data_IF_985464356711
#
_entry.id   IF_985464356711
#
_cell.length_a   1.000
_cell.length_b   1.000
_cell.length_c   1.000
_cell.angle_alpha   90.00
_cell.angle_beta   90.00
_cell.angle_gamma   90.00
#
_symmetry.space_group_name_H-M   'P 1'
#
loop_
_entity.id
_entity.type
_entity.pdbx_description
1 polymer ?
#
# COMPACT_ATOMS: atom_id res chain seq x y z
N UNK A 1 5.76 -20.72 -20.92
CA UNK A 1 5.14 -19.61 -20.58
C UNK A 1 4.14 -19.94 -19.77
N UNK A 2 3.29 -19.53 -18.81
CA UNK A 2 2.56 -19.71 -17.39
C UNK A 2 1.50 -18.87 -17.63
N UNK A 3 0.12 -19.45 -18.44
CA UNK A 3 -0.75 -18.63 -19.43
C UNK A 3 -0.94 -18.18 -18.16
N UNK A 4 -1.52 -18.85 -17.02
CA UNK A 4 -2.13 -18.13 -15.68
C UNK A 4 -1.75 -16.79 -15.51
N UNK A 5 -0.21 -16.30 -15.15
CA UNK A 5 0.18 -15.33 -14.95
C UNK A 5 0.18 -14.51 -16.15
N UNK A 6 -0.38 -14.73 -17.20
CA UNK A 6 -0.37 -14.03 -17.93
C UNK A 6 -1.78 -13.05 -18.36
N UNK A 7 -2.92 -13.80 -18.49
CA UNK A 7 -3.99 -13.97 -18.24
C UNK A 7 -4.52 -13.26 -16.80
N UNK A 8 -3.88 -13.18 -16.00
CA UNK A 8 -4.42 -12.38 -14.20
C UNK A 8 -3.79 -11.33 -15.01
N UNK A 9 -2.68 -10.84 -15.36
CA UNK A 9 -2.00 -9.21 -15.64
C UNK A 9 -2.90 -8.69 -16.51
N UNK A 10 -3.17 -9.03 -17.58
CA UNK A 10 -4.18 -9.02 -18.33
C UNK A 10 -5.80 -8.73 -18.28
N UNK A 11 -6.21 -9.19 -17.30
CA UNK A 11 -7.49 -9.17 -16.45
C UNK A 11 -7.27 -7.71 -15.96
N UNK A 12 -6.28 -7.46 -14.97
CA UNK A 12 -6.53 -6.48 -14.22
C UNK A 12 -6.35 -5.13 -15.26
N UNK A 13 -5.50 -5.35 -16.54
CA UNK A 13 -5.43 -3.94 -17.41
C UNK A 13 -6.43 -3.69 -18.11
N UNK A 14 -7.18 -4.57 -18.38
CA UNK A 14 -8.63 -4.39 -19.04
C UNK A 14 -9.14 -4.13 -18.08
N UNK A 15 -9.72 -4.75 -16.58
CA UNK A 15 -10.63 -3.79 -15.60
C UNK A 15 -10.18 -2.57 -15.38
N UNK A 16 -8.99 -2.20 -15.49
CA UNK A 16 -8.64 -0.59 -15.23
C UNK A 16 -8.89 -0.07 -16.25
N UNK A 17 -8.68 -0.16 -17.83
CA UNK A 17 -9.09 0.30 -18.88
C UNK A 17 -10.89 0.59 -18.80
N UNK A 18 -11.22 -0.61 -18.48
CA UNK A 18 -12.71 -0.39 -18.16
C UNK A 18 -12.97 0.61 -17.40
N UNK A 19 -12.68 0.81 -15.84
CA UNK A 19 -12.91 1.44 -14.90
C UNK A 19 -12.94 2.72 -15.55
N UNK A 20 -11.66 3.51 -15.86
CA UNK A 20 -11.37 4.51 -16.18
C UNK A 20 -12.24 4.57 -17.45
N UNK A 21 -12.27 4.35 -18.48
CA UNK A 21 -13.47 4.53 -19.09
C UNK A 21 -14.93 4.43 -18.89
N UNK A 22 -15.30 3.42 -17.68
CA UNK A 22 -16.40 3.90 -17.51
C UNK A 22 -16.49 5.38 -16.61
N UNK A 23 -15.24 5.32 -15.46
CA UNK A 23 -15.54 6.74 -14.88
C UNK A 23 -15.42 7.95 -15.71
N UNK A 24 -15.01 8.26 -17.06
CA UNK A 24 -14.83 9.27 -18.30
C UNK A 24 -16.73 9.33 -18.58
N UNK A 25 -17.14 8.37 -18.87
CA UNK A 25 -18.64 8.08 -19.29
C UNK A 25 -19.62 8.54 -18.14
N UNK A 26 -18.93 8.48 -17.00
CA UNK A 26 -20.52 8.67 -15.49
C UNK A 26 -20.24 9.93 -15.51
N UNK A 27 -21.13 10.48 -15.26
CA UNK A 27 -21.34 11.64 -14.53
C UNK A 27 -20.89 11.41 -12.81
N UNK A 28 -20.13 10.97 -12.84
CA UNK A 28 -19.45 10.90 -11.63
C UNK A 28 -19.22 11.57 -10.68
N UNK A 29 -20.59 12.16 -9.67
CA UNK A 29 -19.96 13.59 -8.73
C UNK A 29 -19.08 12.87 -7.53
N UNK A 30 -18.77 14.23 -7.20
CA UNK A 30 -17.84 14.43 -5.75
C UNK A 30 -18.55 13.36 -4.48
N UNK A 31 -19.74 14.06 -4.29
CA UNK A 31 -20.27 13.36 -2.89
C UNK A 31 -20.85 12.11 -4.22
N UNK A 32 -21.37 11.61 -4.69
CA UNK A 32 -20.95 9.92 -4.81
C UNK A 32 -20.06 8.91 -4.72
N UNK A 33 -18.44 10.01 -5.30
CA UNK A 33 -17.47 9.17 -4.94
C UNK A 33 -17.05 9.37 -2.88
N UNK A 34 -18.02 10.54 -2.49
CA UNK A 34 -17.27 10.47 -1.05
C UNK A 34 -18.38 9.89 -0.37
N UNK A 35 -19.55 9.51 -0.88
CA UNK A 35 -20.46 8.22 -0.27
C UNK A 35 -20.09 6.93 -0.15
N UNK A 36 -19.24 6.14 -1.23
CA UNK A 36 -18.73 5.46 -1.73
C UNK A 36 -17.50 5.17 -1.14
N UNK A 37 -16.38 6.05 -1.24
CA UNK A 37 -15.11 6.11 -0.19
C UNK A 37 -15.44 5.57 1.61
N UNK A 38 -16.61 6.43 2.29
CA UNK A 38 -16.79 6.39 3.66
C UNK A 38 -17.53 5.06 3.51
N UNK A 39 -18.29 4.77 3.09
CA UNK A 39 -18.90 2.90 3.13
C UNK A 39 -17.87 2.26 2.92
N UNK A 40 -17.05 1.89 2.64
CA UNK A 40 -16.26 1.06 2.29
C UNK A 40 -14.99 1.31 3.55
N UNK A 41 -15.02 2.53 3.88
CA UNK A 41 -14.08 2.22 5.13
C UNK A 41 -15.10 1.83 6.28
N UNK A 42 -15.70 2.27 6.32
CA UNK A 42 -17.37 1.66 7.56
C UNK A 42 -17.22 0.20 7.13
N UNK A 43 -17.11 -0.79 6.11
CA UNK A 43 -17.59 -2.03 5.71
C UNK A 43 -15.72 -2.61 6.42
N UNK A 44 -14.71 -2.08 6.40
CA UNK A 44 -13.23 -2.27 6.88
C UNK A 44 -13.31 -2.11 8.35
N UNK A 45 -14.11 -0.81 8.87
CA UNK A 45 -14.34 -1.33 10.58
C UNK A 45 -14.92 -2.09 11.34
N UNK A 46 -16.43 -2.42 10.38
CA UNK A 46 -17.13 -3.68 10.93
C UNK A 46 -16.74 -5.03 10.79
N UNK A 47 -15.84 -5.37 9.56
CA UNK A 47 -15.18 -6.42 9.39
C UNK A 47 -14.26 -6.27 10.86
N UNK A 48 -13.77 -5.39 10.86
CA UNK A 48 -12.75 -5.33 12.34
C UNK A 48 -12.89 -5.72 13.46
N UNK A 49 -14.30 -4.68 13.52
CA UNK A 49 -14.85 -5.28 15.39
C UNK A 49 -15.12 -6.53 15.19
N UNK A 50 -15.75 -6.93 14.71
CA UNK A 50 -16.42 -8.67 14.07
C UNK A 50 -14.93 -8.98 14.54
N UNK A 51 -13.74 -9.03 13.81
CA UNK A 51 -12.60 -9.94 14.03
C UNK A 51 -12.13 -9.83 15.63
N UNK A 52 -12.28 -8.83 16.43
CA UNK A 52 -11.53 -8.38 16.99
C UNK A 52 -12.22 -9.40 18.14
N UNK A 53 -13.83 -8.92 18.18
CA UNK A 53 -14.89 -9.49 19.33
C UNK A 53 -14.74 -10.77 18.84
N UNK A 54 -14.15 -12.15 17.89
CA UNK A 54 -14.27 -13.14 17.68
C UNK A 54 -12.53 -13.44 18.47
N UNK A 55 -11.76 -12.81 18.64
CA UNK A 55 -10.40 -12.92 19.13
C UNK A 55 -10.76 -12.53 20.56
N UNK A 56 -11.17 -11.69 21.25
CA UNK A 56 -11.98 -11.18 22.46
C UNK A 56 -12.54 -12.96 23.18
N UNK A 57 -13.37 -13.46 22.43
CA UNK A 57 -14.72 -14.32 23.22
C UNK A 57 -13.85 -16.07 22.51
N UNK A 58 -12.57 -15.64 22.08
CA UNK A 58 -12.10 -17.23 21.16
C UNK A 58 -13.12 -18.00 20.21
N UNK A 59 -13.69 -17.23 19.62
CA UNK A 59 -14.40 -17.14 18.47
C UNK A 59 -14.07 -17.90 17.46
N UNK A 60 -14.04 -18.40 16.36
CA UNK A 60 -13.65 -18.82 15.20
C UNK A 60 -13.46 -17.34 14.17
N UNK A 61 -12.23 -16.61 13.75
CA UNK A 61 -12.56 -15.34 13.11
C UNK A 61 -12.88 -16.09 11.68
N UNK A 62 -13.31 -14.98 10.82
CA UNK A 62 -14.23 -15.59 10.13
C UNK A 62 -13.16 -14.59 9.10
N UNK A 63 -13.17 -14.54 8.13
CA UNK A 63 -12.47 -13.92 6.81
C UNK A 63 -11.06 -13.79 6.99
N UNK A 64 -10.62 -14.54 8.07
CA UNK A 64 -8.88 -14.31 8.15
C UNK A 64 -7.97 -15.18 7.22
N UNK A 65 -6.99 -14.37 6.93
CA UNK A 65 -5.83 -14.48 5.85
C UNK A 65 -4.48 -14.53 6.68
N UNK A 66 -3.66 -15.31 6.57
CA UNK A 66 -2.15 -15.65 7.26
C UNK A 66 -2.28 -14.80 8.85
N UNK A 67 -3.06 -15.40 9.58
CA UNK A 67 -3.38 -15.75 11.07
C UNK A 67 -2.80 -16.38 11.87
N UNK A 68 -1.68 -15.69 13.26
CA UNK A 68 -0.57 -16.00 13.68
C UNK A 68 -1.46 -16.27 15.20
N UNK A 69 -1.41 -17.30 15.64
CA UNK A 69 -2.09 -16.81 17.18
C UNK A 69 -1.24 -16.37 18.48
N UNK A 70 0.10 -16.30 17.49
CA UNK A 70 1.12 -15.36 18.40
C UNK A 70 0.93 -14.08 18.10
N UNK A 71 0.47 -13.83 17.05
CA UNK A 71 -0.28 -12.19 16.80
C UNK A 71 -1.37 -12.09 16.79
N UNK A 72 -2.21 -12.58 17.91
CA UNK A 72 -3.75 -12.39 17.91
C UNK A 72 -4.51 -11.37 17.35
N UNK A 73 -3.96 -10.21 17.73
CA UNK A 73 -4.09 -8.92 16.95
C UNK A 73 -4.43 -8.42 15.85
N UNK A 74 -3.74 -8.81 15.22
CA UNK A 74 -2.93 -8.65 13.80
C UNK A 74 -4.00 -9.26 12.62
N UNK A 75 -4.81 -8.48 12.76
CA UNK A 75 -5.88 -8.68 12.06
C UNK A 75 -6.10 -7.86 10.24
N UNK A 76 -6.48 -9.30 9.58
CA UNK A 76 -6.75 -8.33 7.89
C UNK A 76 -7.80 -7.90 7.80
N UNK A 77 -8.86 -7.90 8.31
CA UNK A 77 -10.07 -7.10 7.89
C UNK A 77 -10.88 -7.71 6.90
N UNK A 78 -10.64 -6.79 5.39
CA UNK A 78 -11.36 -6.84 3.90
C UNK A 78 -10.26 -7.56 3.36
N UNK A 79 -8.70 -7.38 3.58
CA UNK A 79 -7.95 -8.09 2.29
C UNK A 79 -7.20 -9.07 3.55
N UNK A 80 -6.07 -9.60 2.43
CA UNK A 80 -5.52 -11.01 2.38
C UNK A 80 -4.44 -10.79 3.60
N UNK A 81 -3.82 -9.21 3.52
CA UNK A 81 -3.16 -9.16 4.99
C UNK A 81 -3.38 -7.77 5.71
N UNK A 82 -3.19 -7.73 7.15
CA UNK A 82 -2.90 -6.70 7.97
C UNK A 82 -2.65 -5.20 7.02
N UNK A 83 -1.88 -5.55 6.36
CA UNK A 83 -0.98 -4.54 5.71
C UNK A 83 -1.55 -4.02 4.46
N UNK A 84 -1.67 -4.91 3.95
CA UNK A 84 -2.48 -4.44 2.43
C UNK A 84 -3.74 -3.82 2.84
N UNK A 85 -4.35 -4.08 3.72
CA UNK A 85 -5.76 -3.46 4.57
C UNK A 85 -5.40 -2.08 5.06
N UNK A 86 -3.95 -1.69 5.75
CA UNK A 86 -3.89 -0.50 6.41
C UNK A 86 -3.68 0.32 4.66
N UNK A 87 -2.82 0.06 3.95
CA UNK A 87 -2.96 0.71 2.49
C UNK A 87 -4.06 0.88 2.06
N UNK A 88 -4.44 0.00 2.24
CA UNK A 88 -6.16 0.36 1.29
C UNK A 88 -7.03 1.35 1.96
N UNK A 89 -7.27 0.96 3.22
CA UNK A 89 -8.03 2.26 4.24
C UNK A 89 -7.30 3.53 4.03
N UNK A 90 -5.93 3.59 4.21
CA UNK A 90 -5.79 5.12 4.05
C UNK A 90 -5.57 5.86 2.67
N UNK A 91 -5.14 4.96 1.54
CA UNK A 91 -6.07 4.88 0.32
C UNK A 91 -7.33 5.50 0.07
N UNK A 92 -7.86 4.96 0.66
CA UNK A 92 -9.71 5.41 0.74
C UNK A 92 -9.76 6.49 1.33
N UNK A 93 -8.96 6.69 2.58
CA UNK A 93 -9.38 8.28 3.49
C UNK A 93 -8.60 9.20 2.88
N UNK A 94 -7.32 9.36 2.18
CA UNK A 94 -6.97 10.17 1.23
C UNK A 94 -7.58 10.43 0.43
N UNK A 95 -8.58 9.48 -0.71
CA UNK A 95 -9.32 9.91 -1.98
C UNK A 95 -10.46 10.64 -1.28
N UNK A 96 -10.78 10.37 -0.15
CA UNK A 96 -12.21 10.79 0.56
C UNK A 96 -11.74 12.41 0.96
N UNK A 97 -10.94 13.01 1.53
CA UNK A 97 -10.27 13.81 1.69
C UNK A 97 -9.96 14.75 0.80
N UNK A 98 -9.39 13.83 -0.49
CA UNK A 98 -9.07 14.50 -1.53
C UNK A 98 -10.34 15.46 -1.75
N UNK A 99 -11.56 14.48 -2.64
CA UNK A 99 -12.90 15.00 -3.02
C UNK A 99 -13.51 15.92 -2.12
N UNK A 100 -13.17 16.13 -0.66
CA UNK A 100 -13.66 17.13 0.30
C UNK A 100 -12.97 18.54 0.05
N UNK A 101 -11.24 18.37 -0.90
CA UNK A 101 -10.53 19.43 -0.91
C UNK A 101 -11.07 20.35 -2.16
N UNK A 102 -11.54 18.65 -3.09
CA UNK A 102 -12.00 19.67 -4.68
C UNK A 102 -13.28 20.39 -4.06
N UNK A 103 -14.67 19.72 -3.20
CA UNK A 103 -15.73 20.53 -3.44
C UNK A 103 -15.35 21.60 -2.20
N UNK A 104 -14.30 22.09 -1.73
CA UNK A 104 -13.73 23.28 -0.78
C UNK A 104 -13.24 24.42 -2.04
N UNK A 105 -12.74 23.75 -2.66
CA UNK A 105 -11.96 24.87 -3.90
C UNK A 105 -10.47 25.36 -2.93
N UNK A 106 -10.30 24.32 -1.31
CA UNK A 106 -9.19 24.56 -0.88
C UNK A 106 -8.44 24.05 0.06
N UNK A 107 -7.18 23.57 0.21
CA UNK A 107 -6.91 22.77 1.79
C UNK A 107 -7.22 22.21 2.47
N UNK A 108 -7.58 21.45 2.94
CA UNK A 108 -8.40 21.03 4.02
C UNK A 108 -7.52 21.10 5.64
N UNK A 109 -8.03 21.55 6.65
CA UNK A 109 -7.36 21.41 7.69
C UNK A 109 -7.54 20.21 8.87
N UNK A 110 -6.53 19.48 9.40
CA UNK A 110 -7.34 18.30 10.45
C UNK A 110 -8.64 18.83 11.57
N UNK A 111 -8.90 20.06 11.74
CA UNK A 111 -9.63 20.41 12.83
C UNK A 111 -10.79 20.73 11.97
N UNK A 112 -10.81 21.11 10.47
CA UNK A 112 -12.10 21.12 9.61
C UNK A 112 -12.86 19.82 9.42
N UNK A 113 -11.84 19.19 8.78
CA UNK A 113 -11.92 17.58 8.17
C UNK A 113 -12.60 17.00 9.84
N UNK A 114 -12.44 17.08 11.06
CA UNK A 114 -12.60 16.49 11.63
C UNK A 114 -14.30 16.52 12.52
N UNK A 115 -14.23 17.66 12.48
CA UNK A 115 -15.88 18.09 13.11
C UNK A 115 -16.47 17.97 12.24
N UNK A 116 -16.85 17.59 10.74
CA UNK A 116 -17.65 17.44 9.64
C UNK A 116 -17.44 15.69 9.75
N UNK A 117 -16.57 15.22 9.76
CA UNK A 117 -16.64 13.66 9.35
C UNK A 117 -15.98 12.68 10.49
N UNK A 118 -16.34 13.25 11.96
CA UNK A 118 -15.56 12.55 13.38
C UNK A 118 -16.02 11.65 13.08
N UNK A 119 -17.22 10.83 12.97
CA UNK A 119 -17.39 9.38 12.76
C UNK A 119 -16.41 8.58 12.01
N UNK A 120 -16.40 8.86 10.99
CA UNK A 120 -15.34 8.39 9.90
C UNK A 120 -14.06 8.63 10.28
N UNK A 121 -13.56 9.74 11.21
CA UNK A 121 -12.01 9.61 11.29
C UNK A 121 -12.21 9.09 12.81
N UNK A 122 -13.01 8.25 13.87
CA UNK A 122 -12.73 7.67 14.69
C UNK A 122 -12.89 6.06 13.68
N UNK A 123 -13.84 5.82 13.00
CA UNK A 123 -13.58 4.32 12.02
C UNK A 123 -12.17 3.81 11.57
N UNK A 124 -11.50 5.28 10.78
CA UNK A 124 -10.52 5.39 10.22
C UNK A 124 -8.88 4.93 11.03
N UNK A 125 -8.76 6.12 12.30
CA UNK A 125 -8.20 5.70 13.36
C UNK A 125 -8.37 4.46 14.22
N UNK A 126 -9.44 3.86 14.03
CA UNK A 126 -9.51 2.79 14.97
C UNK A 126 -9.16 1.57 13.76
N UNK A 127 -9.23 1.36 12.56
CA UNK A 127 -9.15 0.33 11.88
C UNK A 127 -7.38 0.72 11.90
N UNK A 128 -6.44 1.82 11.84
CA UNK A 128 -5.21 1.75 11.28
C UNK A 128 -4.55 1.53 12.61
N UNK A 129 -4.76 1.75 13.74
CA UNK A 129 -4.11 1.50 14.97
C UNK A 129 -4.23 -0.02 15.09
N UNK A 130 -5.10 -0.59 15.56
CA UNK A 130 -6.07 -1.13 16.34
C UNK A 130 -5.47 -2.78 15.04
N UNK A 131 -4.93 -2.52 13.88
CA UNK A 131 -3.82 -3.72 13.14
C UNK A 131 -3.08 -4.12 13.33
N UNK A 132 -2.38 -3.47 13.82
CA UNK A 132 -0.93 -3.51 14.62
C UNK A 132 -0.18 -4.34 13.17
N UNK A 133 -0.28 -2.95 12.81
CA UNK A 133 0.77 -3.48 11.50
C UNK A 133 1.51 -1.95 10.89
N UNK A 134 3.47 -2.44 10.94
CA UNK A 134 4.04 -1.24 10.20
C UNK A 134 3.27 -0.20 9.45
N UNK A 135 2.88 -1.13 8.29
CA UNK A 135 2.23 -0.46 6.41
C UNK A 135 0.93 0.32 7.18
N UNK A 136 0.00 0.04 8.15
CA UNK A 136 -0.66 0.75 8.53
C UNK A 136 -0.58 2.05 9.35
N UNK A 137 0.79 1.94 9.82
CA UNK A 137 1.46 3.05 10.80
C UNK A 137 1.78 4.33 9.79
N UNK A 138 2.36 3.52 8.76
CA UNK A 138 2.58 4.54 7.94
C UNK A 138 1.89 5.40 6.84
N UNK A 139 1.13 4.46 6.37
CA UNK A 139 0.34 4.94 5.85
C UNK A 139 -0.90 6.14 6.49
N UNK A 140 -1.08 5.96 8.56
CA UNK A 140 -1.50 6.71 8.65
C UNK A 140 -0.71 7.94 8.61
N UNK A 141 0.84 8.24 8.92
CA UNK A 141 1.31 9.18 8.52
C UNK A 141 1.00 9.98 7.59
N UNK A 142 0.88 8.93 6.21
CA UNK A 142 0.78 9.62 4.83
C UNK A 142 -0.41 10.21 4.67
N UNK A 143 -0.95 10.47 5.33
CA UNK A 143 -2.97 10.48 4.93
C UNK A 143 -2.88 11.75 5.91
N UNK A 144 -2.50 11.70 6.97
CA UNK A 144 -2.11 13.04 8.09
C UNK A 144 -1.01 14.38 7.63
N UNK A 145 -0.41 13.71 6.85
CA UNK A 145 0.72 14.29 6.51
C UNK A 145 0.14 15.72 4.80
N UNK A 146 -0.89 14.86 4.60
CA UNK A 146 -2.05 15.89 3.77
C UNK A 146 -2.94 16.95 4.39
N UNK A 147 -2.96 16.39 5.33
CA UNK A 147 -3.96 17.96 6.44
C UNK A 147 -3.22 18.64 7.06
N UNK A 148 -1.59 18.64 6.76
CA UNK A 148 -0.93 19.33 7.94
C UNK A 148 -0.17 20.81 6.76
N UNK A 149 -1.06 21.95 7.48
CA UNK A 149 -0.55 23.38 6.77
C UNK A 149 0.76 23.14 6.57
N UNK A 150 2.17 23.09 5.58
CA UNK A 150 2.93 23.71 5.06
C UNK A 150 3.72 24.51 6.24
N UNK A 151 3.10 25.59 6.98
CA UNK A 151 3.48 26.08 8.14
C UNK A 151 3.80 25.66 9.22
N UNK A 152 3.41 24.45 9.50
CA UNK A 152 3.54 23.67 11.05
C UNK A 152 4.06 22.30 11.28
N UNK A 153 5.55 22.39 10.78
CA UNK A 153 6.35 21.25 10.90
C UNK A 153 6.24 20.80 12.34
N UNK A 154 6.07 21.41 13.43
CA UNK A 154 5.66 21.42 15.12
C UNK A 154 4.54 20.82 14.95
N UNK A 155 3.45 20.69 13.58
CA UNK A 155 2.14 19.98 14.11
C UNK A 155 2.28 18.26 13.44
N UNK A 156 3.31 18.40 12.95
CA UNK A 156 3.86 16.99 11.97
C UNK A 156 4.91 16.00 13.02
N UNK A 157 5.47 17.03 13.96
CA UNK A 157 6.47 16.51 14.90
C UNK A 157 5.83 16.02 16.31
N UNK A 158 4.67 16.84 16.42
CA UNK A 158 3.96 16.51 17.33
C UNK A 158 2.74 15.32 17.19
N UNK A 159 2.85 15.12 16.07
CA UNK A 159 1.44 13.96 16.05
C UNK A 159 2.49 12.82 15.41
N UNK A 160 3.76 12.61 14.86
CA UNK A 160 4.74 11.77 15.21
C UNK A 160 5.25 11.05 16.42
N UNK A 161 4.88 12.25 17.20
CA UNK A 161 5.66 12.04 18.67
C UNK A 161 4.37 10.93 18.99
N UNK A 162 3.53 11.52 19.37
CA UNK A 162 2.18 10.63 19.82
C UNK A 162 1.90 9.55 18.63
N UNK A 163 2.12 9.08 17.54
CA UNK A 163 1.99 7.87 17.13
C UNK A 163 3.06 7.18 17.59
N UNK A 164 4.32 7.82 17.43
CA UNK A 164 5.05 6.72 18.29
C UNK A 164 4.96 6.35 19.76
N UNK A 165 4.63 7.32 20.34
CA UNK A 165 4.07 7.08 22.00
C UNK A 165 2.86 6.26 21.67
N UNK A 166 1.78 6.03 21.47
CA UNK A 166 0.85 5.26 20.88
C UNK A 166 1.40 3.69 20.40
N UNK A 167 2.21 4.05 20.07
CA UNK A 167 2.83 2.10 18.91
C UNK A 167 4.12 1.78 19.80
N UNK A 168 4.71 2.75 20.85
CA UNK A 168 5.34 1.95 21.80
C UNK A 168 4.79 1.41 23.04
N UNK A 169 3.38 2.03 23.63
CA UNK A 169 2.45 1.00 24.42
C UNK A 169 1.91 0.43 23.81
N UNK A 170 1.37 0.50 22.42
CA UNK A 170 0.24 -0.76 21.85
C UNK A 170 1.51 -2.26 21.21
N UNK A 171 2.61 -1.85 20.99
CA UNK A 171 3.86 -2.56 19.88
C UNK A 171 5.13 -2.14 20.02
N UNK A 172 5.80 -2.07 21.22
CA UNK A 172 7.20 -1.57 21.36
C UNK A 172 8.30 -2.95 20.29
N UNK A 173 7.67 -4.04 20.37
CA UNK A 173 8.69 -4.98 19.30
C UNK A 173 8.04 -4.73 17.92
N UNK A 174 7.10 -4.28 17.28
CA UNK A 174 6.45 -4.12 16.45
C UNK A 174 7.45 -2.81 15.42
N UNK A 175 7.41 -1.49 16.49
CA UNK A 175 8.19 -0.35 16.24
C UNK A 175 9.85 -0.49 16.27
N UNK A 176 10.69 -1.27 17.68
CA UNK A 176 12.07 -1.78 17.16
C UNK A 176 12.20 -2.74 16.27
N UNK A 177 11.33 -3.65 15.59
CA UNK A 177 11.43 -3.96 14.22
C UNK A 177 11.66 -3.33 13.45
N UNK A 178 10.75 -2.37 12.95
CA UNK A 178 10.79 -1.37 12.20
C UNK A 178 11.75 -0.47 11.84
N UNK A 179 11.98 0.21 13.15
CA UNK A 179 13.36 1.05 13.58
C UNK A 179 14.60 0.23 12.70
N UNK A 180 14.62 -0.77 13.36
CA UNK A 180 15.82 -1.60 13.31
C UNK A 180 15.89 -2.40 11.77
N UNK A 181 14.71 -2.61 11.13
CA UNK A 181 14.74 -2.44 10.02
C UNK A 181 15.43 -1.53 8.70
N UNK A 182 14.48 -0.26 9.16
CA UNK A 182 15.34 0.80 8.94
C UNK A 182 16.68 1.19 8.52
N UNK A 183 17.64 1.08 9.74
CA UNK A 183 18.89 0.90 9.64
C UNK A 183 19.76 0.13 9.11
N UNK A 184 18.83 -0.93 8.71
CA UNK A 184 19.33 -2.02 8.14
C UNK A 184 19.59 -2.12 6.60
N UNK A 185 18.24 -1.20 6.34
CA UNK A 185 18.58 -1.16 4.49
C UNK A 185 19.41 -0.06 4.42
N UNK A 186 20.23 0.88 5.19
CA UNK A 186 20.78 1.69 4.80
C UNK A 186 22.35 1.03 4.80
N UNK A 187 22.27 -0.50 5.56
CA UNK A 187 23.71 -0.95 5.59
C UNK A 187 23.92 -1.73 4.25
N UNK A 188 22.70 -1.70 3.59
CA UNK A 188 22.84 -3.08 2.01
C UNK A 188 23.02 -4.43 2.59
N UNK A 189 22.92 -4.78 3.36
CA UNK A 189 23.08 -6.02 3.82
C UNK A 189 21.84 -6.67 4.19
N UNK A 190 21.83 -7.72 3.73
CA UNK A 190 20.56 -8.63 3.04
C UNK A 190 19.79 -9.11 4.71
N UNK A 191 21.52 -9.89 5.02
CA UNK A 191 21.05 -10.63 6.76
C UNK A 191 20.43 -9.73 7.55
N UNK A 192 21.05 -9.05 7.86
CA UNK A 192 20.87 -7.46 8.42
C UNK A 192 19.64 -7.41 9.12
N UNK A 193 19.14 -7.16 7.59
CA UNK A 193 17.72 -6.95 7.40
C UNK A 193 16.43 -7.73 7.62
N UNK A 194 17.13 -9.21 7.47
CA UNK A 194 16.39 -10.37 7.89
C UNK A 194 16.38 -10.36 9.48
N UNK A 195 17.47 -10.38 10.02
CA UNK A 195 17.55 -10.33 11.55
C UNK A 195 17.05 -8.96 11.90
N UNK A 196 16.49 -7.84 11.53
CA UNK A 196 15.49 -6.78 12.01
C UNK A 196 14.26 -7.27 11.91
N UNK A 197 13.75 -7.69 10.72
CA UNK A 197 12.68 -7.69 10.87
C UNK A 197 12.44 -8.56 9.24
N UNK A 198 11.82 -10.23 9.43
CA UNK A 198 12.06 -11.38 8.55
C UNK A 198 11.04 -10.64 7.83
N UNK A 199 9.50 -10.44 7.99
CA UNK A 199 8.48 -9.97 7.61
C UNK A 199 8.87 -9.03 6.57
N UNK A 200 9.27 -7.22 7.04
CA UNK A 200 9.86 -6.65 6.57
C UNK A 200 10.90 -6.79 5.43
N UNK A 201 11.78 -7.35 5.42
CA UNK A 201 12.82 -7.73 4.77
C UNK A 201 12.01 -8.77 3.43
N UNK A 202 11.42 -9.35 3.58
CA UNK A 202 10.61 -10.24 2.08
C UNK A 202 10.00 -9.15 1.31
N UNK A 203 9.87 -7.98 2.10
CA UNK A 203 8.92 -7.03 0.96
C UNK A 203 10.16 -5.98 0.16
N UNK A 204 11.46 -6.08 0.38
CA UNK A 204 12.46 -5.07 0.12
C UNK A 204 13.27 -6.00 -0.55
N UNK A 205 13.91 -6.83 0.28
CA UNK A 205 15.15 -7.91 0.02
C UNK A 205 15.15 -8.31 -1.47
N UNK A 206 13.92 -9.01 -1.80
CA UNK A 206 13.85 -9.89 -3.14
C UNK A 206 13.92 -8.86 -4.36
N UNK A 207 13.33 -7.67 -4.01
CA UNK A 207 13.43 -6.71 -5.27
C UNK A 207 14.93 -6.02 -5.45
N UNK A 208 15.86 -6.13 -4.16
CA UNK A 208 17.25 -6.00 -4.35
C UNK A 208 17.74 -7.13 -4.60
N UNK A 209 17.53 -8.14 -4.87
CA UNK A 209 18.50 -9.07 -4.73
C UNK A 209 17.90 -9.14 -6.86
N UNK A 210 16.67 -9.02 -7.24
CA UNK A 210 16.09 -8.89 -8.38
C UNK A 210 16.87 -7.85 -9.22
N UNK A 211 17.22 -6.61 -8.52
CA UNK A 211 18.15 -5.26 -9.13
C UNK A 211 19.66 -6.25 -9.55
N UNK A 212 20.20 -6.72 -8.54
CA UNK A 212 21.73 -7.28 -8.39
C UNK A 212 21.53 -8.21 -9.62
N UNK A 213 20.50 -9.39 -10.24
CA UNK A 213 20.99 -10.07 -11.04
C UNK A 213 20.42 -9.43 -12.02
N UNK A 214 19.51 -8.49 -12.76
CA UNK A 214 19.62 -7.43 -13.74
C UNK A 214 20.72 -7.24 -14.86
N UNK A 215 21.05 -7.91 -15.57
CA UNK A 215 22.33 -7.73 -16.76
C UNK A 215 21.98 -7.15 -17.88
N UNK A 216 21.84 -5.71 -17.90
CA UNK A 216 21.57 -4.65 -18.92
C UNK A 216 22.60 -5.05 -20.12
N UNK A 217 23.38 -5.35 -20.05
CA UNK A 217 24.26 -5.71 -20.79
C UNK A 217 24.13 -7.25 -22.29
N UNK A 218 23.48 -7.91 -21.23
CA UNK A 218 22.75 -9.17 -21.80
C UNK A 218 21.14 -8.84 -22.93
N UNK A 219 20.94 -9.22 -23.58
CA UNK A 219 19.36 -9.18 -24.94
C UNK A 219 18.26 -10.01 -23.62
N UNK A 220 18.61 -10.50 -22.56
CA UNK A 220 17.60 -10.95 -21.72
C UNK A 220 17.47 -10.15 -20.56
N UNK A 221 18.21 -9.08 -20.67
CA UNK A 221 18.66 -8.03 -19.55
C UNK A 221 17.18 -6.96 -19.97
N UNK A 222 16.98 -6.89 -21.33
CA UNK A 222 15.85 -6.10 -21.90
C UNK A 222 14.75 -6.67 -21.98
N UNK A 223 14.65 -8.10 -22.34
CA UNK A 223 13.40 -8.82 -23.29
C UNK A 223 12.72 -9.52 -21.95
N UNK A 224 14.15 -10.37 -20.74
CA UNK A 224 13.27 -11.02 -19.83
C UNK A 224 14.11 -11.81 -20.23
N UNK A 225 14.26 -12.52 -18.56
CA UNK A 225 15.16 -14.07 -18.76
C UNK A 225 13.70 -15.29 -18.86
N UNK A 226 12.42 -14.71 -18.73
CA UNK A 226 11.38 -15.88 -18.92
C UNK A 226 10.71 -15.96 -17.20
N UNK A 227 9.77 -16.01 -17.64
CA UNK A 227 8.38 -16.17 -16.85
C UNK A 227 8.69 -17.40 -15.54
N UNK A 228 8.72 -17.39 -14.17
CA UNK A 228 9.44 -17.83 -13.26
C UNK A 228 10.70 -18.32 -12.98
N UNK A 229 11.60 -17.24 -13.71
CA UNK A 229 13.26 -17.44 -13.75
C UNK A 229 13.11 -17.25 -12.04
N UNK A 230 12.64 -15.95 -11.45
CA UNK A 230 12.82 -15.62 -9.86
C UNK A 230 12.82 -17.21 -8.95
N UNK A 231 11.59 -17.90 -9.58
CA UNK A 231 11.37 -19.26 -9.01
C UNK A 231 12.85 -20.15 -8.63
N UNK A 232 13.69 -20.33 -9.95
CA UNK A 232 14.88 -20.89 -9.63
C UNK A 232 16.16 -20.41 -8.83
N UNK A 233 16.13 -19.16 -8.37
CA UNK A 233 17.61 -18.91 -7.44
C UNK A 233 17.17 -17.94 -6.59
N UNK A 234 16.03 -17.54 -6.28
CA UNK A 234 15.37 -16.44 -4.91
C UNK A 234 15.45 -17.06 -3.99
N UNK A 235 14.81 -18.00 -3.69
CA UNK A 235 14.88 -19.18 -2.27
C UNK A 235 16.59 -19.56 -1.97
N UNK A 236 17.58 -19.29 -2.98
CA UNK A 236 18.65 -19.95 -2.59
C UNK A 236 19.31 -18.85 -1.07
N UNK A 237 18.98 -16.99 -1.90
CA UNK A 237 19.29 -15.83 -1.07
C UNK A 237 18.39 -15.32 -0.31
N UNK A 238 17.29 -16.18 0.39
CA UNK A 238 16.27 -15.73 1.40
C UNK A 238 16.41 -16.90 2.40
N UNK A 239 16.66 -16.69 3.94
CA UNK A 239 16.30 -17.55 4.68
C UNK A 239 14.94 -17.67 4.89
N UNK A 240 14.70 -19.08 4.95
CA UNK A 240 13.04 -19.04 5.76
C UNK A 240 12.23 -19.28 4.78
N UNK A 241 12.57 -19.63 3.37
CA UNK A 241 11.81 -20.14 1.88
C UNK A 241 11.49 -20.76 1.07
N UNK A 242 10.39 -21.83 1.04
CA UNK A 242 10.70 -22.93 0.12
C UNK A 242 11.06 -22.57 -1.32
N UNK A 243 11.63 -24.10 -1.66
CA UNK A 243 12.23 -23.90 -2.64
C UNK A 243 10.81 -23.41 -4.03
N UNK A 244 11.04 -22.35 -4.69
CA UNK A 244 10.73 -22.22 -6.13
C UNK A 244 9.71 -20.65 -5.61
N UNK A 245 10.23 -20.24 -4.56
CA UNK A 245 9.44 -18.97 -3.73
C UNK A 245 10.07 -18.04 -4.68
N UNK A 246 9.20 -16.65 -4.90
CA UNK A 246 9.32 -15.63 -5.87
C UNK A 246 8.55 -14.38 -5.03
N UNK A 247 9.33 -13.15 -5.54
CA UNK A 247 9.40 -12.19 -5.03
C UNK A 247 10.02 -11.13 -5.61
N UNK A 248 9.85 -9.74 -5.43
CA UNK A 248 10.82 -8.39 -5.72
C UNK A 248 9.74 -7.21 -6.59
N UNK A 249 8.45 -7.54 -6.61
CA UNK A 249 7.84 -6.23 -6.90
C UNK A 249 7.78 -6.18 -8.49
N UNK A 250 7.83 -4.61 -8.77
CA UNK A 250 8.11 -4.78 -10.51
C UNK A 250 9.49 -4.59 -10.46
N UNK A 251 10.77 -4.80 -9.55
CA UNK A 251 12.11 -5.66 -10.04
C UNK A 251 11.85 -6.63 -10.44
N UNK A 252 10.98 -7.71 -9.88
CA UNK A 252 10.81 -9.33 -10.48
C UNK A 252 10.21 -9.24 -12.05
N UNK A 253 9.30 -8.20 -12.14
CA UNK A 253 8.37 -7.83 -13.28
C UNK A 253 9.96 -7.86 -14.71
N UNK A 254 10.90 -6.76 -14.13
CA UNK A 254 11.60 -6.52 -14.86
C UNK A 254 12.86 -7.62 -15.08
N UNK A 255 13.11 -8.67 -14.20
CA UNK A 255 14.06 -9.66 -14.38
C UNK A 255 12.96 -10.68 -15.52
N UNK A 256 11.75 -10.95 -14.93
CA UNK A 256 11.13 -11.93 -15.94
C UNK A 256 10.87 -11.19 -17.73
N UNK A 257 10.62 -9.95 -17.33
CA UNK A 257 9.38 -9.91 -18.62
C UNK A 257 10.29 -8.85 -18.88
N UNK A 258 11.46 -8.28 -18.82
CA UNK A 258 12.58 -7.44 -19.47
C UNK A 258 12.55 -5.89 -18.55
N UNK A 259 13.50 -5.59 -18.82
CA UNK A 259 13.92 -4.12 -18.27
C UNK A 259 12.91 -2.94 -18.99
N UNK A 260 13.03 -3.30 -20.36
CA UNK A 260 11.30 -1.82 -21.19
C UNK A 260 10.09 -2.10 -21.01
N UNK A 261 9.81 -3.26 -20.67
CA UNK A 261 8.26 -3.87 -19.92
C UNK A 261 8.04 -2.78 -18.48
N UNK A 262 9.17 -3.13 -17.79
CA UNK A 262 9.41 -2.61 -16.94
C UNK A 262 9.26 -0.86 -16.55
N UNK A 263 9.89 -0.24 -17.42
CA UNK A 263 9.96 1.01 -17.93
C UNK A 263 8.87 1.58 -18.21
N UNK A 264 8.35 0.93 -19.14
CA UNK A 264 6.91 1.00 -19.65
C UNK A 264 5.43 1.18 -18.12
N UNK A 265 5.82 0.19 -17.61
CA UNK A 265 4.77 0.42 -16.53
C UNK A 265 5.38 1.22 -15.57
N UNK A 266 6.37 1.43 -14.87
CA UNK A 266 6.64 1.92 -14.31
C UNK A 266 6.43 3.70 -14.53
N UNK A 267 6.87 4.02 -15.80
CA UNK A 267 6.76 5.51 -16.30
C UNK A 267 5.28 5.68 -15.98
N UNK A 268 4.30 4.93 -17.04
CA UNK A 268 2.88 5.07 -17.25
C UNK A 268 2.13 5.06 -15.66
N UNK A 269 2.42 3.78 -15.17
CA UNK A 269 2.07 4.24 -13.43
C UNK A 269 2.20 5.18 -12.70
N UNK A 270 3.50 5.71 -12.84
CA UNK A 270 3.47 6.71 -11.93
C UNK A 270 3.43 8.16 -12.71
N UNK A 271 2.84 8.37 -13.83
CA UNK A 271 2.50 9.37 -14.22
C UNK A 271 0.76 9.30 -14.33
N UNK A 272 0.02 8.16 -14.04
CA UNK A 272 -1.50 8.36 -13.93
C UNK A 272 -1.73 8.47 -12.07
N UNK A 273 -0.57 8.04 -11.26
CA UNK A 273 -1.03 8.08 -9.93
C UNK A 273 -0.02 9.36 -9.39
N UNK A 274 0.84 10.39 -10.35
CA UNK A 274 1.32 11.65 -9.63
C UNK A 274 0.12 12.61 -9.67
N UNK A 275 0.50 13.52 -7.98
CA UNK A 275 -0.31 15.05 -8.24
C UNK A 275 0.70 15.59 -7.60
N UNK A 276 1.13 16.56 -8.70
CA UNK A 276 1.72 17.79 -8.00
C UNK A 276 1.26 18.41 -6.69
N UNK A 277 0.35 18.76 -6.26
CA UNK A 277 0.10 19.53 -5.39
C UNK A 277 0.62 18.69 -4.06
N UNK A 278 -0.05 16.95 -4.14
CA UNK A 278 0.22 16.10 -3.09
C UNK A 278 1.54 14.96 -3.45
N UNK A 279 2.26 15.58 -3.53
CA UNK A 279 3.92 14.96 -4.11
C UNK A 279 4.23 13.45 -3.17
N UNK A 280 4.09 13.73 -1.77
CA UNK A 280 4.58 12.79 -0.86
C UNK A 280 3.99 11.92 -0.91
N UNK A 281 2.67 11.93 -0.74
CA UNK A 281 1.46 10.82 -0.56
C UNK A 281 2.01 10.23 -1.53
N UNK A 282 1.48 11.13 -2.65
CA UNK A 282 1.31 10.22 -4.25
C UNK A 282 2.67 9.21 -4.57
N UNK A 283 3.79 9.60 -4.51
CA UNK A 283 5.06 9.19 -4.43
C UNK A 283 5.13 7.86 -3.31
N UNK A 284 4.59 8.00 -2.11
CA UNK A 284 4.74 7.35 -1.14
C UNK A 284 3.33 5.83 -1.09
N UNK A 285 2.34 6.13 -1.86
CA UNK A 285 1.72 5.16 -2.12
C UNK A 285 1.93 4.80 -3.69
N UNK A 286 2.40 5.39 -4.82
CA UNK A 286 3.01 4.70 -5.64
C UNK A 286 4.47 3.45 -5.26
N UNK A 287 5.44 4.10 -4.57
CA UNK A 287 6.67 2.78 -4.05
C UNK A 287 6.33 1.84 -3.13
N UNK A 288 5.44 2.12 -2.10
CA UNK A 288 5.13 1.03 -1.60
C UNK A 288 3.81 -0.26 -1.95
N UNK A 289 3.20 0.39 -2.61
CA UNK A 289 1.50 -0.42 -3.15
C UNK A 289 1.64 -0.69 -4.82
N UNK A 290 2.51 -0.15 -5.26
CA UNK A 290 2.98 -0.24 -6.75
C UNK A 290 4.66 -0.82 -7.43
N UNK A 291 5.55 -0.15 -7.15
CA UNK A 291 6.63 -0.58 -7.19
C UNK A 291 7.06 -1.60 -6.27
N UNK A 292 6.65 -2.14 -4.96
CA UNK A 292 6.80 -3.16 -3.83
C UNK A 292 6.02 -4.02 -4.43
N UNK A 293 5.16 -4.09 -4.71
CA UNK A 293 3.88 -4.87 -4.49
C UNK A 293 3.96 -5.98 -6.02
N UNK A 294 4.39 -5.23 -7.21
CA UNK A 294 4.04 -5.95 -8.26
C UNK A 294 2.80 -5.58 -8.97
N UNK A 295 3.19 -6.50 -10.41
CA UNK A 295 1.72 -6.15 -11.40
C UNK A 295 0.64 -6.92 -11.21
N UNK A 296 1.04 -8.10 -10.25
CA UNK A 296 -0.04 -9.05 -10.13
C UNK A 296 -1.62 -9.20 -8.86
N UNK A 297 -0.93 -8.18 -8.31
CA UNK A 297 -1.41 -7.82 -6.97
C UNK A 297 -2.86 -6.83 -7.21
N UNK A 298 -3.90 -7.13 -6.24
CA UNK A 298 -4.77 -6.17 -6.78
C UNK A 298 -4.61 -4.89 -5.88
N UNK A 299 -3.92 -4.72 -5.07
CA UNK A 299 -3.44 -3.08 -4.12
C UNK A 299 -2.96 -2.79 -5.40
N UNK A 300 -2.19 -2.64 -6.14
CA UNK A 300 -0.79 -2.35 -7.14
C UNK A 300 -2.08 -1.49 -8.25
N UNK A 301 -3.53 -2.11 -8.61
CA UNK A 301 -4.04 -1.75 -9.81
C UNK A 301 -5.53 -1.06 -8.98
N UNK A 302 -5.69 -0.84 -7.28
CA UNK A 302 -6.55 -0.04 -6.87
C UNK A 302 -5.93 0.96 -6.58
N UNK A 303 -4.46 1.25 -6.16
CA UNK A 303 -3.52 2.25 -6.00
C UNK A 303 -3.73 2.73 -7.20
N UNK A 304 -3.41 2.36 -8.54
CA UNK A 304 -3.52 2.96 -9.58
C UNK A 304 -4.71 3.80 -9.92
N UNK A 305 -5.88 2.84 -9.91
CA UNK A 305 -7.62 3.46 -10.19
C UNK A 305 -8.00 4.50 -9.16
N UNK A 306 -7.47 4.35 -7.92
CA UNK A 306 -7.84 5.37 -6.73
C UNK A 306 -7.30 7.05 -7.31
N UNK A 307 -5.97 6.99 -6.94
CA UNK A 307 -5.17 8.20 -7.50
C UNK A 307 -5.04 8.72 -8.68
N UNK A 308 -5.79 8.02 -9.83
CA UNK A 308 -5.84 8.11 -11.29
C UNK A 308 -7.43 8.96 -11.34
N UNK A 309 -8.03 8.30 -10.24
CA UNK A 309 -9.37 9.20 -10.64
C UNK A 309 -9.89 10.21 -9.31
N UNK A 310 -8.69 10.09 -8.23
CA UNK A 310 -8.60 11.71 -7.69
C UNK A 310 -8.16 12.54 -8.56
N UNK A 311 -6.54 12.57 -9.58
CA UNK A 311 -6.34 13.43 -10.27
C UNK A 311 -7.04 14.00 -11.06
N UNK A 312 -8.22 12.86 -11.92
CA UNK A 312 -9.25 13.17 -13.01
C UNK A 312 -10.28 13.94 -12.21
N UNK A 313 -10.84 14.03 -11.21
CA UNK A 313 -11.75 14.81 -10.73
C UNK A 313 -11.34 15.93 -10.21
N UNK A 314 -10.21 16.27 -10.20
CA UNK A 314 -9.65 17.42 -9.61
C UNK A 314 -9.22 18.28 -11.40
N UNK A 315 -8.71 17.66 -12.37
CA UNK A 315 -8.64 18.37 -13.30
C UNK A 315 -10.04 18.73 -14.08
N UNK A 316 -11.04 18.37 -13.54
CA UNK A 316 -12.24 18.09 -14.21
C UNK A 316 -13.14 19.43 -13.04
N UNK A 317 -12.48 19.60 -12.40
CA UNK A 317 -12.85 20.99 -11.36
C UNK A 317 -12.63 22.40 -11.13
N UNK A 318 -11.15 22.45 -12.46
CA UNK A 318 -10.51 23.80 -12.52
C UNK A 318 -10.59 24.29 -14.05
#
# INVERSE_FOLDING_TARGET
>A
MRWSTALYSGMFGVFFMAMTRLFHFSDAKLNDMQILFKSIIYAYLFVLLIQQTCVLFGFPIFNVSNYSPLEPWKLNSLMSEPEHSGRMVALLMYSFLTMKEIEKGSALSFKESWNEDKILWCAFLWVMLTMVSAGAYLFLLVVLSKLLNRKTIVSLLALVLVLAFIVTIMGGETFMRTYKLVLSVFTFDTMKMFQADHSGALRFVPSIICWQHLDMTSLNGWFGYGVDYTSTFLYRYIPGVVKGYTGGGLMLYALEYGFLSFLIFAISSFRYCYDSDNKIATITFWTFSILLSGVNLQITWSTMMLLYINKKMKESSV
#
